data_IF_657530015806
#
_entry.id   IF_657530015806
#
_cell.length_a   1.000
_cell.length_b   1.000
_cell.length_c   1.000
_cell.angle_alpha   90.00
_cell.angle_beta   90.00
_cell.angle_gamma   90.00
#
_symmetry.space_group_name_H-M   'P 1'
#
loop_
_entity.id
_entity.type
_entity.pdbx_description
1 polymer ?
#
# COMPACT_ATOMS: atom_id res chain seq x y z
N UNK A 1 -34.87 52.75 35.02
CA UNK A 1 -34.97 51.54 33.60
C UNK A 1 -34.05 51.16 32.66
N UNK A 2 -32.92 52.68 32.29
CA UNK A 2 -32.26 52.32 31.81
C UNK A 2 -30.89 52.61 32.11
N UNK A 3 -30.56 52.46 33.29
CA UNK A 3 -29.15 51.65 33.79
C UNK A 3 -28.74 50.38 34.39
N UNK A 4 -29.97 49.51 34.05
CA UNK A 4 -29.75 48.05 34.03
C UNK A 4 -29.67 47.33 32.73
N UNK A 5 -29.92 48.45 32.05
CA UNK A 5 -29.51 47.79 30.22
C UNK A 5 -28.32 48.13 29.52
N UNK A 6 -27.61 49.14 29.98
CA UNK A 6 -26.53 49.36 29.75
C UNK A 6 -25.28 48.31 30.64
N UNK A 7 -25.07 47.95 31.87
CA UNK A 7 -24.78 47.44 32.45
C UNK A 7 -24.68 45.52 31.60
N UNK A 8 -25.92 45.32 31.54
CA UNK A 8 -25.77 44.14 30.50
C UNK A 8 -25.71 44.06 29.18
N UNK A 9 -25.20 45.24 28.65
CA UNK A 9 -24.91 45.04 27.50
C UNK A 9 -23.34 45.05 27.56
N UNK A 10 -22.62 46.05 28.58
CA UNK A 10 -21.24 46.18 28.84
C UNK A 10 -21.07 44.34 29.10
N UNK A 11 -21.92 43.70 29.90
CA UNK A 11 -21.22 42.41 30.53
C UNK A 11 -21.51 41.36 29.27
N UNK A 12 -22.28 41.54 28.22
CA UNK A 12 -22.25 40.75 26.77
C UNK A 12 -20.92 41.08 25.98
N UNK A 13 -20.99 42.36 25.80
CA UNK A 13 -19.60 42.86 25.39
C UNK A 13 -18.57 42.54 25.49
N UNK A 14 -18.25 41.77 26.68
CA UNK A 14 -16.63 41.94 27.43
C UNK A 14 -17.03 40.44 27.26
N UNK A 15 -18.01 39.62 27.59
CA UNK A 15 -18.55 38.26 27.37
C UNK A 15 -18.30 37.48 26.05
N UNK A 16 -18.37 38.20 24.90
CA UNK A 16 -18.31 38.17 23.56
C UNK A 16 -16.66 38.39 23.27
N UNK A 17 -16.09 39.40 23.99
CA UNK A 17 -14.60 39.68 23.61
C UNK A 17 -13.98 38.58 24.32
N UNK A 18 -14.40 38.05 25.93
CA UNK A 18 -13.45 37.03 25.84
C UNK A 18 -13.25 35.60 25.48
N UNK A 19 -14.76 35.61 24.54
CA UNK A 19 -14.81 34.40 23.81
C UNK A 19 -14.65 34.54 22.52
N UNK A 20 -14.07 35.57 21.70
CA UNK A 20 -13.40 35.62 20.84
C UNK A 20 -11.86 35.82 20.99
N UNK A 21 -11.40 35.72 22.18
CA UNK A 21 -10.26 36.06 22.67
C UNK A 21 -8.85 34.41 22.76
N UNK A 22 -10.60 33.65 23.24
CA UNK A 22 -10.09 31.99 23.47
C UNK A 22 -10.32 31.62 22.40
N UNK A 23 -10.38 31.77 21.04
CA UNK A 23 -11.05 31.13 19.97
C UNK A 23 -9.42 31.02 19.03
N UNK A 24 -8.46 31.40 19.62
CA UNK A 24 -6.63 31.70 18.71
C UNK A 24 -5.90 30.78 18.77
N UNK A 25 -5.54 30.25 19.58
CA UNK A 25 -4.66 28.76 20.32
C UNK A 25 -4.93 27.69 19.55
N UNK A 26 -5.70 27.55 18.54
CA UNK A 26 -5.27 26.08 17.78
C UNK A 26 -4.35 26.20 16.76
N UNK A 27 -2.99 26.15 17.44
CA UNK A 27 -1.86 25.84 16.82
C UNK A 27 -1.85 24.94 16.15
N UNK A 28 -1.64 24.84 15.05
CA UNK A 28 -1.24 23.25 14.54
C UNK A 28 -0.22 22.68 14.96
N UNK A 29 -1.04 21.77 15.86
CA UNK A 29 -0.20 20.73 16.91
C UNK A 29 0.27 19.82 14.96
N UNK A 30 1.21 19.88 14.44
CA UNK A 30 1.41 19.02 13.53
C UNK A 30 1.18 17.11 14.47
N UNK A 31 0.80 16.02 13.55
CA UNK A 31 0.96 15.20 14.26
C UNK A 31 2.15 14.28 14.30
N UNK A 32 2.26 14.34 15.65
CA UNK A 32 4.14 14.14 15.96
C UNK A 32 4.08 12.38 15.63
N UNK A 33 2.92 11.59 15.23
CA UNK A 33 2.97 10.03 15.34
C UNK A 33 3.23 9.99 13.71
N UNK A 34 2.78 11.21 12.75
CA UNK A 34 2.79 11.00 11.13
C UNK A 34 4.47 11.57 10.79
N UNK A 35 4.92 12.83 12.04
CA UNK A 35 6.36 13.25 11.60
C UNK A 35 7.52 11.87 11.91
N UNK A 36 7.24 11.63 13.12
CA UNK A 36 8.11 10.35 13.58
C UNK A 36 8.14 9.10 13.26
N UNK A 37 6.91 8.66 11.91
CA UNK A 37 6.83 7.37 11.33
C UNK A 37 7.65 7.81 9.94
N UNK A 38 7.31 9.21 9.69
CA UNK A 38 7.81 9.62 8.05
C UNK A 38 9.65 9.88 8.48
N UNK A 39 9.99 10.68 9.23
CA UNK A 39 11.28 10.87 9.01
C UNK A 39 12.34 10.13 10.23
N UNK A 40 11.57 9.43 11.37
CA UNK A 40 12.26 8.66 12.61
C UNK A 40 12.38 7.35 12.23
N UNK A 41 11.25 6.52 11.76
CA UNK A 41 10.78 5.34 12.34
C UNK A 41 11.73 4.37 11.84
N UNK A 42 12.53 4.60 10.25
CA UNK A 42 13.39 4.02 9.30
C UNK A 42 14.46 3.94 9.96
N UNK A 43 14.61 4.35 10.92
CA UNK A 43 16.33 4.18 12.04
C UNK A 43 16.29 4.30 13.68
N UNK A 44 15.62 4.68 14.03
CA UNK A 44 14.89 4.70 15.39
C UNK A 44 13.45 3.82 15.68
N UNK A 45 13.62 2.99 16.20
CA UNK A 45 12.30 2.61 17.30
C UNK A 45 12.21 3.15 18.62
N UNK A 46 11.16 3.17 19.48
CA UNK A 46 11.00 4.03 20.65
C UNK A 46 11.77 2.75 21.84
N UNK A 47 11.41 1.88 21.80
CA UNK A 47 11.68 0.60 22.80
C UNK A 47 12.94 -0.03 22.38
N UNK A 48 13.20 0.00 21.50
CA UNK A 48 14.41 -1.29 20.53
C UNK A 48 15.26 -0.37 20.21
N UNK A 49 16.76 -0.77 19.88
CA UNK A 49 17.71 -0.37 18.95
C UNK A 49 17.21 -1.13 17.32
N UNK A 50 17.58 0.20 16.44
CA UNK A 50 17.78 -0.53 15.24
C UNK A 50 18.93 0.17 14.75
N UNK A 51 19.05 0.57 13.48
CA UNK A 51 20.24 1.19 13.11
C UNK A 51 20.66 2.44 14.12
N UNK A 52 19.92 3.06 14.97
CA UNK A 52 19.95 4.16 15.80
C UNK A 52 19.86 3.58 16.93
N UNK A 53 19.88 4.35 18.31
CA UNK A 53 19.43 4.25 19.15
C UNK A 53 17.65 3.82 19.88
N UNK A 54 17.43 3.14 20.31
CA UNK A 54 16.27 3.36 21.19
C UNK A 54 16.03 5.12 21.41
N UNK A 55 14.73 5.77 20.95
CA UNK A 55 14.39 6.95 21.39
C UNK A 55 13.63 6.80 23.03
N UNK A 56 13.09 6.00 23.47
CA UNK A 56 12.71 6.32 25.11
C UNK A 56 13.36 6.41 26.29
N UNK A 57 13.18 8.03 26.13
CA UNK A 57 13.48 8.99 27.53
C UNK A 57 14.89 9.65 26.66
N UNK A 58 14.44 9.84 25.49
CA UNK A 58 16.10 10.61 24.75
C UNK A 58 16.16 11.70 25.11
N UNK A 59 14.78 12.43 25.81
CA UNK A 59 15.01 14.10 26.46
C UNK A 59 16.14 14.21 27.34
N UNK A 60 15.87 12.80 28.08
CA UNK A 60 16.56 12.81 29.42
C UNK A 60 18.14 12.34 29.43
N UNK A 61 18.79 11.86 28.37
CA UNK A 61 20.22 12.00 27.63
C UNK A 61 20.61 12.86 27.06
N UNK A 62 20.05 14.05 26.97
CA UNK A 62 20.94 15.33 26.24
C UNK A 62 20.33 16.27 27.76
N UNK A 63 21.81 16.97 27.74
CA UNK A 63 21.82 18.18 29.22
C UNK A 63 21.03 19.12 28.53
N UNK A 64 20.87 19.52 27.56
CA UNK A 64 20.57 20.99 26.47
C UNK A 64 19.47 20.66 25.54
N UNK A 65 18.06 20.98 26.00
CA UNK A 65 17.29 20.63 24.90
C UNK A 65 17.36 21.30 23.43
N UNK A 66 18.42 22.63 23.36
CA UNK A 66 18.45 23.47 22.17
C UNK A 66 19.30 22.47 21.58
N UNK A 67 20.74 21.79 21.79
CA UNK A 67 21.46 21.13 21.13
C UNK A 67 20.78 19.53 20.94
N UNK A 68 20.13 18.98 21.34
CA UNK A 68 18.90 18.30 21.02
C UNK A 68 18.11 18.48 19.75
N UNK A 69 17.36 19.44 19.35
CA UNK A 69 17.02 20.15 18.25
C UNK A 69 18.04 20.63 17.05
N UNK A 70 19.17 20.81 17.40
CA UNK A 70 20.07 21.30 16.52
C UNK A 70 20.94 19.57 16.29
N UNK A 71 20.90 18.56 16.74
CA UNK A 71 21.03 17.34 16.32
C UNK A 71 20.07 16.38 15.75
N UNK A 72 18.80 16.81 15.99
CA UNK A 72 18.08 16.54 14.84
C UNK A 72 17.93 17.10 13.52
N UNK A 73 17.93 18.80 13.76
CA UNK A 73 18.06 19.34 12.24
C UNK A 73 19.48 18.72 11.18
N UNK A 74 20.73 18.84 11.91
CA UNK A 74 22.31 18.49 11.05
C UNK A 74 23.21 18.02 12.39
N UNK A 75 22.85 16.78 12.39
CA UNK A 75 24.54 15.71 13.41
C UNK A 75 25.38 16.10 13.20
N UNK A 76 25.60 16.09 11.90
CA UNK A 76 27.08 16.34 11.80
C UNK A 76 27.67 17.88 11.90
N UNK A 77 26.79 18.78 11.94
CA UNK A 77 27.00 20.10 12.60
C UNK A 77 27.42 19.70 14.11
N UNK A 78 26.72 19.52 14.44
CA UNK A 78 26.62 19.24 16.14
C UNK A 78 28.26 18.20 16.73
N UNK A 79 28.19 17.46 16.05
CA UNK A 79 29.60 16.51 16.39
C UNK A 79 31.22 17.51 15.80
N UNK A 80 31.09 17.91 14.84
CA UNK A 80 32.24 18.79 14.35
C UNK A 80 32.09 20.22 15.34
N UNK A 81 31.17 20.68 15.87
CA UNK A 81 31.29 21.17 17.37
C UNK A 81 31.99 20.67 18.95
N UNK A 82 32.16 19.14 18.87
CA UNK A 82 32.84 18.45 19.61
C UNK A 82 31.80 18.56 20.67
N UNK A 83 30.76 18.53 20.34
CA UNK A 83 29.20 18.48 21.57
C UNK A 83 29.67 16.55 22.41
N UNK A 84 29.99 16.72 23.65
CA UNK A 84 29.96 15.28 24.13
C UNK A 84 29.24 13.64 23.58
N UNK A 85 27.63 14.54 24.31
CA UNK A 85 27.18 13.70 23.71
C UNK A 85 26.66 13.19 22.36
N UNK A 86 26.52 14.08 21.66
CA UNK A 86 26.84 13.47 20.53
C UNK A 86 28.14 13.10 19.72
N UNK A 87 29.36 13.22 20.10
CA UNK A 87 30.31 12.46 20.23
C UNK A 87 30.50 11.61 20.13
N UNK A 88 30.03 10.86 21.73
CA UNK A 88 29.69 9.60 21.87
C UNK A 88 28.89 8.46 21.56
N UNK A 89 27.69 9.22 21.06
CA UNK A 89 26.66 8.37 20.34
C UNK A 89 26.77 8.06 18.81
N UNK A 90 28.08 9.17 18.32
CA UNK A 90 28.53 9.09 16.69
C UNK A 90 29.50 8.09 17.07
N UNK A 91 30.48 7.56 17.88
CA UNK A 91 31.75 6.48 18.17
C UNK A 91 30.85 4.74 18.26
N UNK A 92 29.34 5.09 19.48
CA UNK A 92 28.96 4.35 19.76
C UNK A 92 28.27 3.47 18.68
N UNK A 93 27.72 4.36 17.69
CA UNK A 93 27.18 3.17 16.45
C UNK A 93 27.80 3.45 15.64
N UNK A 94 28.87 2.91 15.25
CA UNK A 94 29.76 2.80 14.37
C UNK A 94 30.24 3.94 13.31
N UNK A 95 30.03 5.02 13.85
CA UNK A 95 30.33 6.45 13.65
C UNK A 95 29.42 6.74 12.09
N UNK A 96 28.10 5.86 11.97
CA UNK A 96 26.99 5.83 11.12
C UNK A 96 26.07 7.39 11.57
N UNK A 97 26.51 8.46 10.57
CA UNK A 97 25.86 9.95 10.87
C UNK A 97 24.65 9.93 10.58
N UNK A 98 23.68 10.55 11.46
CA UNK A 98 22.36 10.67 11.38
C UNK A 98 22.11 11.71 10.37
N UNK A 99 20.88 11.32 9.43
CA UNK A 99 20.40 12.03 8.59
C UNK A 99 19.74 13.33 9.11
N UNK A 100 20.28 14.22 8.01
CA UNK A 100 19.94 15.73 8.51
C UNK A 100 18.61 16.44 8.50
N UNK A 101 17.70 16.96 8.99
CA UNK A 101 16.48 17.22 8.77
C UNK A 101 16.46 18.88 9.10
N UNK A 102 16.77 19.79 8.52
CA UNK A 102 16.78 21.46 8.29
C UNK A 102 15.51 21.84 8.55
N UNK A 103 14.63 21.39 7.59
CA UNK A 103 13.23 21.76 7.32
C UNK A 103 12.26 21.85 9.49
N UNK A 104 13.04 21.00 9.84
CA UNK A 104 11.56 20.63 10.93
C UNK A 104 12.33 21.97 11.77
N UNK A 105 10.76 22.50 12.31
CA UNK A 105 10.68 23.60 13.54
C UNK A 105 11.52 22.62 14.57
N UNK A 106 11.35 23.42 15.83
CA UNK A 106 10.99 23.14 17.30
C UNK A 106 9.66 22.42 17.57
N UNK A 107 8.61 23.16 17.38
CA UNK A 107 7.30 22.59 17.28
C UNK A 107 7.33 21.08 16.84
N UNK A 108 7.60 20.56 15.22
CA UNK A 108 7.89 19.96 15.02
C UNK A 108 8.49 18.72 15.53
N UNK A 109 9.52 19.02 16.20
CA UNK A 109 10.62 18.32 17.14
C UNK A 109 9.87 17.49 18.62
N UNK A 110 9.05 18.55 18.72
CA UNK A 110 8.53 18.48 20.49
C UNK A 110 7.54 18.03 20.06
N UNK A 111 6.69 17.76 19.04
CA UNK A 111 5.29 17.26 18.40
C UNK A 111 6.21 15.10 18.80
N UNK A 112 7.02 15.31 17.41
CA UNK A 112 7.55 14.27 17.89
C UNK A 112 8.38 13.54 18.72
N UNK A 113 9.12 14.33 19.93
CA UNK A 113 9.13 14.06 21.06
C UNK A 113 8.09 13.54 22.06
N UNK A 114 6.75 14.49 22.28
CA UNK A 114 5.97 14.54 22.73
C UNK A 114 5.33 12.74 22.41
N UNK A 115 5.18 12.54 20.91
CA UNK A 115 4.76 11.19 20.65
C UNK A 115 5.63 9.87 21.21
N UNK A 116 6.87 10.25 21.42
CA UNK A 116 8.14 9.01 21.75
C UNK A 116 7.83 8.69 23.60
N UNK A 117 7.44 10.11 24.05
CA UNK A 117 7.38 10.08 25.47
C UNK A 117 5.71 9.07 25.57
N UNK A 118 4.77 9.49 25.02
CA UNK A 118 3.73 8.85 25.23
C UNK A 118 3.37 7.16 25.04
N UNK A 119 5.12 6.78 24.74
CA UNK A 119 5.18 5.04 24.59
C UNK A 119 4.96 5.11 23.17
N UNK A 120 4.95 5.99 22.25
CA UNK A 120 4.06 5.79 20.78
C UNK A 120 2.68 4.98 21.16
N UNK A 121 1.87 6.02 22.21
CA UNK A 121 0.97 5.48 22.77
C UNK A 121 -0.05 4.87 21.81
N UNK A 122 -0.30 3.52 21.96
CA UNK A 122 -1.64 3.00 21.55
C UNK A 122 -2.69 4.12 21.53
N UNK A 123 -2.56 5.13 20.25
CA UNK A 123 -3.33 5.87 20.18
C UNK A 123 -4.42 4.79 19.94
N UNK A 124 -5.62 4.52 21.16
CA UNK A 124 -6.50 4.02 20.82
C UNK A 124 -6.97 3.49 19.53
N UNK A 125 -6.85 1.96 18.96
CA UNK A 125 -6.99 1.84 17.69
C UNK A 125 -8.98 2.29 17.67
N UNK A 126 -8.77 3.41 17.05
CA UNK A 126 -9.97 3.74 16.59
C UNK A 126 -9.72 2.60 15.64
N UNK A 127 -10.68 1.59 15.81
CA UNK A 127 -11.09 0.31 15.40
C UNK A 127 -11.84 1.07 14.11
N UNK A 128 -10.74 0.82 13.58
CA UNK A 128 -10.88 0.44 12.12
C UNK A 128 -11.35 -0.96 11.69
N UNK A 129 -12.74 -0.66 12.23
CA UNK A 129 -13.48 -1.96 11.81
C UNK A 129 -12.71 -2.22 10.50
N UNK A 130 -12.00 -3.66 10.26
CA UNK A 130 -11.70 -4.25 9.39
C UNK A 130 -12.86 -3.69 8.34
N UNK A 131 -12.99 -2.76 7.35
CA UNK A 131 -13.78 -3.03 6.10
C UNK A 131 -13.54 -4.61 5.94
N UNK A 132 -14.88 -5.43 6.02
CA UNK A 132 -15.18 -6.75 5.82
C UNK A 132 -14.83 -6.62 3.89
N UNK A 133 -13.77 -6.29 3.59
CA UNK A 133 -13.52 -5.92 2.26
C UNK A 133 -13.77 -7.33 2.13
N UNK A 134 -14.42 -7.63 0.71
CA UNK A 134 -14.44 -8.67 0.23
C UNK A 134 -13.16 -9.10 -0.12
N UNK A 135 -12.67 -10.35 0.46
CA UNK A 135 -11.65 -11.00 0.04
C UNK A 135 -11.03 -11.07 -1.26
N UNK A 136 -10.42 -10.50 -2.06
CA UNK A 136 -10.44 -10.80 -3.32
C UNK A 136 -10.07 -12.40 -3.50
N UNK A 137 -10.73 -12.45 -4.51
CA UNK A 137 -10.85 -14.02 -4.48
C UNK A 137 -8.72 -14.79 -4.31
N UNK A 138 -8.95 -15.64 -3.23
CA UNK A 138 -7.65 -16.16 -3.16
C UNK A 138 -7.04 -16.53 -4.28
N UNK A 139 -5.89 -16.32 -4.51
CA UNK A 139 -4.87 -16.64 -5.64
C UNK A 139 -5.00 -18.20 -5.69
N UNK A 140 -5.06 -19.11 -4.82
CA UNK A 140 -5.64 -20.77 -4.36
C UNK A 140 -6.64 -21.49 -4.98
N UNK A 141 -7.66 -20.30 -5.86
CA UNK A 141 -9.06 -21.34 -6.38
C UNK A 141 -8.53 -21.91 -7.70
N UNK A 142 -7.27 -21.55 -8.36
CA UNK A 142 -6.93 -22.28 -9.86
C UNK A 142 -6.77 -23.70 -9.73
N UNK A 143 -6.48 -24.10 -8.69
CA UNK A 143 -6.12 -25.66 -8.99
C UNK A 143 -7.65 -26.24 -8.79
N UNK A 144 -7.92 -25.69 -8.02
CA UNK A 144 -9.81 -26.60 -7.72
C UNK A 144 -10.79 -26.77 -9.07
N UNK A 145 -10.87 -25.09 -9.61
CA UNK A 145 -10.71 -24.94 -11.17
C UNK A 145 -11.23 -25.84 -12.09
N UNK A 146 -9.54 -26.15 -12.41
CA UNK A 146 -9.21 -27.11 -13.23
C UNK A 146 -9.53 -28.33 -13.15
N UNK A 147 -9.52 -28.92 -11.63
CA UNK A 147 -9.96 -30.24 -11.40
C UNK A 147 -11.58 -30.38 -11.47
N UNK A 148 -12.20 -29.66 -10.86
CA UNK A 148 -13.89 -29.33 -11.35
C UNK A 148 -14.05 -29.63 -12.80
N UNK A 149 -12.99 -28.84 -13.51
CA UNK A 149 -13.20 -28.46 -14.93
C UNK A 149 -13.38 -29.59 -15.82
N UNK A 150 -12.11 -30.65 -15.31
CA UNK A 150 -11.61 -31.61 -16.17
C UNK A 150 -12.33 -33.32 -15.61
N UNK A 151 -13.29 -33.07 -14.09
CA UNK A 151 -14.05 -33.61 -13.42
C UNK A 151 -15.24 -33.95 -14.39
N UNK A 152 -15.85 -32.65 -14.34
CA UNK A 152 -16.89 -32.61 -15.49
C UNK A 152 -16.95 -32.65 -17.10
N UNK A 153 -15.51 -32.63 -17.43
CA UNK A 153 -15.36 -33.36 -18.68
C UNK A 153 -15.70 -35.06 -18.48
N UNK A 154 -14.86 -35.27 -17.70
CA UNK A 154 -14.96 -36.71 -17.60
C UNK A 154 -16.77 -37.75 -17.30
N UNK A 155 -16.88 -36.65 -16.99
CA UNK A 155 -18.53 -37.62 -16.39
C UNK A 155 -19.41 -36.96 -17.72
N UNK A 156 -19.09 -35.91 -18.50
CA UNK A 156 -19.83 -35.88 -19.56
C UNK A 156 -19.29 -37.09 -20.49
N UNK A 157 -18.38 -37.49 -20.72
CA UNK A 157 -18.00 -38.53 -21.17
C UNK A 157 -18.02 -39.97 -20.44
N UNK A 158 -18.47 -40.11 -19.85
CA UNK A 158 -19.19 -41.29 -19.11
C UNK A 158 -20.47 -41.34 -19.65
N UNK A 159 -21.39 -40.16 -19.42
CA UNK A 159 -22.54 -40.17 -19.81
C UNK A 159 -22.82 -40.52 -21.11
N UNK A 160 -22.32 -39.82 -22.11
CA UNK A 160 -22.01 -40.17 -23.93
C UNK A 160 -21.78 -41.46 -23.97
N UNK A 161 -20.76 -42.40 -23.12
CA UNK A 161 -20.48 -43.74 -23.56
C UNK A 161 -22.23 -44.50 -22.96
N UNK A 162 -22.59 -44.05 -21.53
CA UNK A 162 -23.74 -45.12 -21.11
C UNK A 162 -25.05 -44.58 -22.00
N UNK A 163 -24.92 -43.51 -22.92
CA UNK A 163 -26.27 -43.29 -23.77
C UNK A 163 -26.29 -43.94 -25.07
N UNK A 164 -24.67 -44.61 -25.60
CA UNK A 164 -24.57 -44.86 -26.83
C UNK A 164 -24.97 -46.67 -26.05
N UNK A 165 -24.15 -47.30 -24.93
CA UNK A 165 -24.67 -48.75 -24.40
C UNK A 165 -25.95 -48.46 -24.49
N UNK A 166 -26.95 -47.70 -23.63
CA UNK A 166 -27.90 -47.70 -23.89
C UNK A 166 -28.82 -47.55 -25.15
N UNK A 167 -28.45 -47.13 -25.96
CA UNK A 167 -28.78 -47.59 -27.44
C UNK A 167 -28.81 -48.71 -28.25
N UNK A 168 -27.18 -49.24 -27.62
CA UNK A 168 -27.07 -50.73 -28.11
C UNK A 168 -27.73 -51.89 -27.24
N UNK A 169 -28.46 -51.49 -26.02
CA UNK A 169 -29.19 -52.73 -25.36
C UNK A 169 -30.39 -52.49 -26.01
N UNK A 170 -30.76 -50.87 -25.85
CA UNK A 170 -32.18 -51.13 -26.90
C UNK A 170 -32.33 -51.92 -27.91
N UNK A 171 -31.29 -52.26 -28.91
CA UNK A 171 -31.16 -52.37 -30.24
C UNK A 171 -31.75 -53.92 -29.81
N UNK A 172 -30.58 -54.81 -28.86
CA UNK A 172 -30.13 -56.05 -28.62
C UNK A 172 -32.07 -56.36 -28.03
N UNK A 173 -32.36 -55.74 -27.30
CA UNK A 173 -34.43 -55.86 -26.70
C UNK A 173 -35.15 -56.40 -28.03
N UNK A 174 -35.00 -55.34 -28.91
CA UNK A 174 -35.88 -55.00 -29.80
C UNK A 174 -35.59 -56.12 -30.88
N UNK A 175 -34.47 -56.38 -31.00
CA UNK A 175 -33.83 -57.80 -31.92
C UNK A 175 -34.47 -59.00 -31.32
N UNK A 176 -34.48 -59.18 -30.30
CA UNK A 176 -34.78 -60.54 -29.39
C UNK A 176 -36.59 -60.45 -29.37
N UNK A 177 -37.32 -59.13 -29.78
CA UNK A 177 -38.66 -59.52 -29.81
C UNK A 177 -39.23 -59.15 -31.34
N UNK A 178 -38.20 -59.28 -32.43
CA UNK A 178 -38.29 -59.96 -33.49
C UNK A 178 -38.70 -58.39 -34.48
N UNK A 179 -38.51 -57.41 -34.12
CA UNK A 179 -38.45 -56.05 -34.74
C UNK A 179 -37.37 -55.96 -35.32
N UNK A 180 -37.49 -55.34 -36.60
CA UNK A 180 -36.19 -54.93 -37.77
C UNK A 180 -35.52 -53.58 -36.79
N UNK A 181 -35.08 -53.29 -36.41
CA UNK A 181 -34.22 -52.20 -35.81
C UNK A 181 -33.19 -51.54 -36.35
N UNK A 182 -32.76 -50.51 -36.87
CA UNK A 182 -31.75 -49.74 -38.11
C UNK A 182 -30.59 -49.85 -36.98
N UNK A 183 -29.48 -50.05 -37.35
CA UNK A 183 -28.10 -50.10 -37.08
C UNK A 183 -27.90 -48.50 -35.87
N UNK A 184 -27.78 -48.65 -34.65
CA UNK A 184 -27.00 -47.14 -33.89
C UNK A 184 -26.17 -46.29 -34.84
N UNK A 185 -26.52 -45.65 -34.84
CA UNK A 185 -25.71 -44.22 -35.59
C UNK A 185 -24.56 -43.92 -34.07
N UNK A 186 -23.70 -44.52 -34.42
CA UNK A 186 -22.23 -43.90 -33.38
C UNK A 186 -22.27 -42.43 -33.24
N UNK A 187 -21.54 -42.21 -31.80
CA UNK A 187 -22.07 -41.08 -31.20
C UNK A 187 -21.09 -39.65 -32.38
N UNK A 188 -19.70 -40.19 -32.89
CA UNK A 188 -19.25 -39.33 -33.56
C UNK A 188 -19.96 -39.24 -34.63
N UNK A 189 -20.83 -39.91 -35.38
CA UNK A 189 -21.49 -39.42 -36.92
C UNK A 189 -23.04 -39.24 -36.43
N UNK A 190 -23.61 -38.92 -35.13
CA UNK A 190 -24.57 -38.58 -34.69
C UNK A 190 -24.72 -37.01 -35.11
N UNK A 191 -25.46 -36.65 -35.74
CA UNK A 191 -25.73 -35.15 -36.15
C UNK A 191 -25.64 -34.22 -35.00
N UNK A 192 -26.66 -34.74 -33.92
CA UNK A 192 -27.17 -34.31 -32.81
C UNK A 192 -25.59 -34.04 -32.18
N UNK A 193 -25.13 -35.15 -31.69
CA UNK A 193 -23.96 -34.54 -30.59
C UNK A 193 -22.90 -34.28 -31.04
N UNK A 194 -23.02 -33.77 -32.73
CA UNK A 194 -21.86 -33.12 -33.40
C UNK A 194 -22.15 -31.62 -33.09
N UNK A 195 -23.69 -31.67 -33.50
CA UNK A 195 -23.83 -29.91 -32.85
C UNK A 195 -23.87 -29.88 -32.07
N UNK A 196 -24.12 -30.69 -30.81
CA UNK A 196 -24.23 -29.90 -29.20
C UNK A 196 -22.37 -29.32 -29.05
N UNK A 197 -21.75 -30.71 -29.60
CA UNK A 197 -20.23 -30.26 -29.38
C UNK A 197 -19.82 -29.08 -30.12
N UNK A 198 -20.07 -28.97 -31.15
CA UNK A 198 -19.58 -27.71 -31.65
C UNK A 198 -20.40 -25.94 -30.96
N UNK A 199 -21.47 -26.46 -30.46
CA UNK A 199 -21.97 -25.41 -29.70
C UNK A 199 -21.69 -25.18 -28.47
N UNK A 200 -20.79 -26.06 -27.76
CA UNK A 200 -20.06 -26.27 -26.68
C UNK A 200 -18.72 -25.30 -26.92
N UNK A 201 -17.70 -25.93 -27.99
CA UNK A 201 -16.66 -25.74 -28.24
C UNK A 201 -16.61 -24.43 -28.61
N UNK A 202 -17.82 -23.66 -29.44
CA UNK A 202 -17.98 -22.06 -29.55
C UNK A 202 -18.29 -21.87 -28.61
N UNK A 203 -19.51 -21.87 -27.59
CA UNK A 203 -19.36 -20.72 -26.87
C UNK A 203 -18.52 -21.13 -25.69
N UNK A 204 -17.37 -22.05 -25.35
CA UNK A 204 -16.58 -22.12 -24.65
C UNK A 204 -15.18 -21.34 -25.07
N UNK A 205 -15.08 -21.81 -26.26
CA UNK A 205 -14.25 -20.82 -26.89
C UNK A 205 -14.24 -19.18 -26.82
N UNK A 206 -15.76 -19.02 -27.35
CA UNK A 206 -16.05 -17.89 -27.05
C UNK A 206 -15.90 -16.76 -25.82
N UNK A 207 -16.34 -17.79 -24.80
CA UNK A 207 -15.85 -17.43 -23.66
C UNK A 207 -14.61 -16.76 -23.04
N UNK A 208 -13.63 -17.69 -23.55
CA UNK A 208 -12.25 -17.84 -23.17
C UNK A 208 -11.61 -16.74 -24.14
N UNK A 209 -12.16 -16.14 -25.33
CA UNK A 209 -11.75 -15.51 -26.20
C UNK A 209 -12.02 -13.61 -25.66
N UNK A 210 -13.58 -13.79 -24.89
CA UNK A 210 -13.67 -12.87 -24.35
C UNK A 210 -13.03 -12.18 -23.14
N UNK A 211 -12.46 -13.47 -22.65
CA UNK A 211 -11.88 -13.31 -20.84
C UNK A 211 -10.71 -12.44 -21.66
N UNK A 212 -9.74 -13.50 -22.67
CA UNK A 212 -8.56 -12.96 -22.87
C UNK A 212 -8.63 -11.39 -23.31
N UNK A 213 -9.71 -10.85 -24.40
CA UNK A 213 -9.86 -9.93 -24.17
C UNK A 213 -10.02 -8.37 -24.03
N UNK A 214 -11.00 -9.24 -22.58
CA UNK A 214 -10.98 -8.19 -21.02
C UNK A 214 -9.38 -8.13 -20.39
N UNK A 215 -8.91 -8.77 -20.21
CA UNK A 215 -7.53 -9.08 -19.74
C UNK A 215 -6.61 -7.96 -20.90
N UNK A 216 -6.83 -7.32 -21.84
CA UNK A 216 -6.20 -6.58 -22.72
C UNK A 216 -5.56 -5.88 -21.93
N UNK A 217 -4.23 -5.19 -22.08
CA UNK A 217 -3.56 -3.93 -21.24
C UNK A 217 -4.15 -4.19 -20.11
N UNK A 218 -4.23 -4.94 -19.04
CA UNK A 218 -4.02 -5.15 -17.64
C UNK A 218 -3.04 -6.09 -17.44
N UNK A 219 -2.14 -5.31 -16.35
CA UNK A 219 -0.84 -5.87 -15.95
C UNK A 219 -1.05 -6.45 -14.32
N UNK A 220 -2.11 -7.09 -13.81
CA UNK A 220 -2.63 -7.97 -12.84
C UNK A 220 -1.35 -8.61 -12.88
N UNK A 221 -0.11 -9.11 -11.36
CA UNK A 221 0.44 -9.86 -11.56
C UNK A 221 1.89 -9.51 -12.56
N UNK A 222 2.01 -8.82 -13.27
CA UNK A 222 3.04 -8.34 -13.40
C UNK A 222 4.21 -8.02 -12.47
N UNK A 223 5.45 -9.03 -12.96
CA UNK A 223 6.41 -8.88 -11.68
C UNK A 223 7.93 -8.94 -12.44
N UNK A 224 8.58 -7.73 -13.13
CA UNK A 224 9.45 -7.83 -14.22
C UNK A 224 10.63 -7.54 -12.91
N UNK A 225 11.46 -8.85 -13.37
CA UNK A 225 13.24 -8.04 -12.74
C UNK A 225 13.77 -6.91 -12.79
N UNK A 226 14.21 -6.71 -11.74
CA UNK A 226 14.63 -5.35 -11.55
C UNK A 226 16.18 -5.01 -11.10
N UNK A 227 16.81 -4.51 -11.94
CA UNK A 227 18.28 -3.92 -11.61
C UNK A 227 19.06 -4.55 -10.19
N UNK A 228 18.70 -4.32 -9.24
CA UNK A 228 18.83 -4.81 -7.91
C UNK A 228 17.44 -5.38 -7.27
N UNK A 229 17.59 -6.63 -6.52
CA UNK A 229 16.74 -7.60 -5.58
C UNK A 229 16.52 -6.73 -4.67
N UNK A 230 15.41 -6.21 -4.04
CA UNK A 230 14.99 -5.29 -3.16
C UNK A 230 14.14 -5.79 -2.53
N UNK A 231 14.02 -6.33 -1.07
CA UNK A 231 13.06 -7.04 -0.74
C UNK A 231 12.49 -5.98 0.28
N UNK A 232 11.14 -5.74 0.49
CA UNK A 232 10.26 -5.32 0.91
C UNK A 232 9.86 -5.93 2.44
N UNK A 233 9.88 -6.96 1.99
CA UNK A 233 9.78 -8.34 3.01
C UNK A 233 10.59 -8.05 4.35
N UNK A 234 12.19 -7.54 3.94
CA UNK A 234 13.17 -7.44 4.75
C UNK A 234 12.87 -6.04 5.40
N UNK A 235 12.61 -5.19 4.39
CA UNK A 235 12.48 -3.42 4.83
C UNK A 235 11.21 -3.26 5.81
N UNK A 236 10.32 -3.43 4.74
CA UNK A 236 9.33 -2.96 5.35
C UNK A 236 8.34 -4.18 6.72
N UNK A 237 8.47 -5.19 6.06
CA UNK A 237 7.95 -6.66 7.02
C UNK A 237 8.84 -6.85 8.29
N UNK A 238 10.06 -7.08 8.08
CA UNK A 238 11.06 -7.99 9.02
C UNK A 238 11.70 -6.26 10.12
N UNK A 239 12.13 -5.13 9.28
CA UNK A 239 12.52 -3.86 9.55
C UNK A 239 11.26 -3.02 10.28
N UNK A 240 10.17 -3.44 9.60
CA UNK A 240 9.03 -2.03 9.61
C UNK A 240 9.31 -0.93 9.55
N UNK A 241 9.82 -0.52 8.37
CA UNK A 241 10.57 0.72 7.75
C UNK A 241 9.11 1.43 7.04
N UNK A 242 8.90 2.22 7.31
CA UNK A 242 7.47 3.00 7.14
C UNK A 242 7.41 3.32 5.53
N UNK A 243 6.68 2.58 4.74
CA UNK A 243 6.46 3.11 3.46
C UNK A 243 6.79 4.91 3.00
N UNK A 244 6.25 5.21 3.88
CA UNK A 244 6.42 6.63 3.38
C UNK A 244 7.88 7.39 3.85
N UNK A 245 9.14 6.73 4.05
CA UNK A 245 10.09 7.29 4.39
C UNK A 245 10.72 7.36 3.11
N UNK A 246 10.71 5.76 2.14
CA UNK A 246 10.94 5.72 0.74
C UNK A 246 10.23 6.42 -0.16
N UNK A 247 9.20 6.47 -0.20
CA UNK A 247 7.14 7.04 -1.37
C UNK A 247 7.05 8.27 -0.24
N UNK A 248 7.61 9.00 0.30
CA UNK A 248 6.98 10.17 0.77
C UNK A 248 6.49 11.04 -0.03
N UNK A 249 6.76 10.97 -1.62
CA UNK A 249 5.84 11.89 -2.50
C UNK A 249 4.49 11.30 -2.52
N UNK A 250 3.65 10.50 -2.14
CA UNK A 250 2.47 9.42 -1.93
C UNK A 250 1.86 10.61 -1.23
N UNK A 251 2.19 10.96 -0.05
CA UNK A 251 1.56 12.10 0.78
C UNK A 251 1.17 13.63 0.19
N UNK A 252 2.43 13.67 -0.65
CA UNK A 252 2.27 15.16 -1.11
C UNK A 252 1.87 15.72 -2.33
N UNK A 253 2.44 14.57 -3.60
CA UNK A 253 2.19 14.60 -4.98
C UNK A 253 1.50 13.58 -5.68
N UNK A 254 0.90 13.97 -7.05
CA UNK A 254 0.43 13.11 -7.58
C UNK A 254 1.54 11.45 -7.84
N UNK A 255 2.60 11.46 -7.63
CA UNK A 255 3.13 10.13 -7.85
C UNK A 255 4.04 9.94 -6.23
N UNK A 256 4.06 8.77 -6.18
CA UNK A 256 4.70 8.43 -4.62
C UNK A 256 6.05 8.48 -4.86
N UNK A 257 6.53 8.56 -6.16
CA UNK A 257 7.95 8.60 -6.34
C UNK A 257 8.92 7.18 -5.91
N UNK A 258 9.91 7.37 -6.69
CA UNK A 258 10.74 5.86 -6.69
C UNK A 258 11.96 6.31 -5.63
N UNK A 259 12.97 6.26 -4.69
CA UNK A 259 13.24 6.76 -3.84
C UNK A 259 14.85 6.67 -4.66
N UNK A 260 15.37 8.11 -4.57
CA UNK A 260 16.60 8.43 -4.73
C UNK A 260 18.02 7.06 -4.17
N UNK A 261 19.03 7.12 -4.62
CA UNK A 261 20.01 6.01 -4.10
C UNK A 261 20.57 6.31 -2.59
N UNK A 262 20.26 7.92 -2.63
CA UNK A 262 20.52 9.02 -1.47
C UNK A 262 19.64 8.31 -0.52
N UNK A 263 18.83 7.86 -0.21
CA UNK A 263 17.51 6.90 0.51
C UNK A 263 18.52 5.73 1.14
N UNK A 264 18.74 4.91 0.16
CA UNK A 264 19.22 3.32 0.11
C UNK A 264 20.50 3.95 1.24
N UNK A 265 21.52 4.79 0.54
CA UNK A 265 22.45 5.41 1.62
C UNK A 265 22.34 5.81 2.74
N UNK A 266 21.75 6.10 3.11
CA UNK A 266 20.93 6.75 4.70
C UNK A 266 21.28 5.52 5.84
N UNK A 267 21.26 4.33 5.33
CA UNK A 267 21.59 2.85 6.12
C UNK A 267 22.27 2.33 5.43
N UNK A 268 22.57 1.99 4.61
CA UNK A 268 23.43 1.08 3.04
C UNK A 268 25.07 1.56 3.50
N UNK A 269 25.01 3.04 3.84
CA UNK A 269 26.73 3.33 4.01
C UNK A 269 27.26 2.33 5.61
N UNK A 270 26.48 2.13 6.51
CA UNK A 270 26.88 1.04 7.85
C UNK A 270 26.45 -0.28 7.37
N UNK A 271 25.17 -0.79 6.67
CA UNK A 271 24.91 -1.80 6.74
C UNK A 271 25.34 -2.81 5.55
N UNK A 272 26.31 -3.25 5.32
CA UNK A 272 27.39 -3.29 4.15
C UNK A 272 27.18 -4.71 3.70
N UNK A 273 26.74 -5.52 4.22
CA UNK A 273 26.16 -7.16 4.22
C UNK A 273 24.84 -8.04 4.66
N UNK A 274 24.35 -8.71 4.20
CA UNK A 274 23.05 -9.32 4.57
C UNK A 274 23.23 -10.60 5.46
N UNK A 275 24.05 -10.50 6.86
CA UNK A 275 24.16 -11.24 7.34
C UNK A 275 22.92 -11.79 8.34
N UNK A 276 21.86 -11.43 8.59
CA UNK A 276 21.25 -11.68 9.71
C UNK A 276 19.89 -11.10 9.02
N UNK A 277 19.43 -11.94 8.68
CA UNK A 277 17.97 -12.61 7.85
C UNK A 277 17.41 -13.78 7.43
N UNK A 278 16.22 -13.86 7.22
CA UNK A 278 15.77 -15.23 6.28
C UNK A 278 16.33 -15.04 4.64
N UNK A 279 16.63 -16.50 4.35
CA UNK A 279 17.02 -16.82 3.19
C UNK A 279 16.31 -16.11 1.48
N UNK A 280 16.63 -15.38 1.10
CA UNK A 280 15.73 -14.58 0.15
C UNK A 280 15.96 -15.58 -1.20
N UNK A 281 14.76 -15.73 -1.91
CA UNK A 281 14.41 -15.89 -2.75
C UNK A 281 14.01 -15.65 -4.06
N UNK A 282 14.10 -15.72 -5.19
CA UNK A 282 13.18 -15.15 -6.88
C UNK A 282 11.61 -15.83 -6.84
N UNK A 283 11.32 -15.21 -7.23
CA UNK A 283 9.75 -16.13 -7.59
C UNK A 283 10.16 -17.54 -8.46
N UNK A 284 11.30 -17.48 -8.89
CA UNK A 284 11.68 -18.84 -9.70
C UNK A 284 12.34 -19.74 -8.81
N UNK A 285 12.40 -19.64 -7.49
CA UNK A 285 12.88 -20.19 -6.23
C UNK A 285 14.43 -20.07 -6.26
N UNK A 286 15.29 -19.43 -7.25
CA UNK A 286 16.42 -19.13 -6.96
C UNK A 286 16.84 -18.62 -5.74
N UNK A 287 18.12 -18.91 -5.26
CA UNK A 287 18.29 -18.12 -4.23
C UNK A 287 19.09 -17.02 -4.51
N UNK A 288 18.99 -15.91 -3.61
CA UNK A 288 19.68 -14.56 -3.45
C UNK A 288 20.67 -14.28 -2.86
N UNK A 289 21.63 -13.59 -3.29
CA UNK A 289 22.78 -13.58 -2.61
C UNK A 289 22.69 -11.77 -1.79
N UNK A 290 21.94 -11.55 -0.60
CA UNK A 290 21.83 -9.99 -0.19
C UNK A 290 22.91 -9.40 -0.20
N UNK A 291 23.89 -9.95 -0.06
CA UNK A 291 25.27 -8.94 0.71
C UNK A 291 25.74 -9.19 -1.09
N UNK A 292 25.54 -9.70 -1.96
CA UNK A 292 26.12 -9.13 -3.30
C UNK A 292 25.13 -8.10 -3.93
N UNK A 293 23.68 -7.83 -3.93
CA UNK A 293 22.85 -7.35 -3.56
C UNK A 293 23.21 -5.59 -4.03
N UNK A 294 23.31 -5.70 -2.40
CA UNK A 294 23.74 -4.05 -1.62
C UNK A 294 25.29 -3.83 -2.45
N UNK A 295 26.48 -4.89 -2.46
CA UNK A 295 27.21 -4.63 -3.37
C UNK A 295 26.91 -3.66 -5.16
N UNK A 296 25.63 -4.00 -5.46
CA UNK A 296 25.40 -3.43 -6.59
C UNK A 296 24.53 -2.41 -6.36
N UNK A 297 24.05 -2.03 -5.62
CA UNK A 297 23.63 -0.73 -4.63
C UNK A 297 25.05 0.50 -4.73
N UNK A 298 25.96 0.11 -3.86
CA UNK A 298 27.23 0.42 -4.32
C UNK A 298 27.81 1.19 -5.86
N UNK A 299 27.33 0.25 -6.14
CA UNK A 299 28.09 0.65 -7.89
C UNK A 299 27.38 1.91 -8.49
N UNK A 300 25.66 1.87 -7.91
CA UNK A 300 24.91 2.39 -8.17
C UNK A 300 25.20 3.77 -7.67
N UNK A 301 25.02 3.92 -6.10
CA UNK A 301 25.97 5.19 -5.39
C UNK A 301 26.94 5.70 -5.63
N UNK A 302 28.35 4.88 -6.31
CA UNK A 302 29.60 5.80 -6.47
C UNK A 302 30.11 5.29 -4.85
N UNK A 303 29.81 4.05 -4.38
CA UNK A 303 30.32 4.10 -2.82
C UNK A 303 31.76 3.44 -3.08
N UNK A 304 32.47 3.80 -1.86
CA UNK A 304 33.76 2.73 -1.45
C UNK A 304 33.45 1.98 -0.16
N UNK A 305 32.97 1.22 0.15
CA UNK A 305 32.42 0.68 1.39
C UNK A 305 34.01 0.12 2.20
N UNK A 306 35.33 0.40 1.65
CA UNK A 306 36.45 -0.06 2.17
C UNK A 306 37.20 1.54 2.74
N UNK A 307 36.74 2.85 1.76
CA UNK A 307 37.20 3.97 2.25
C UNK A 307 36.03 4.52 2.60
N UNK A 308 35.09 4.12 2.93
CA UNK A 308 33.69 4.84 3.43
C UNK A 308 33.67 6.52 2.51
N UNK A 309 34.07 6.51 1.28
CA UNK A 309 34.12 7.50 0.42
C UNK A 309 32.84 7.53 -0.49
N UNK A 310 32.54 8.37 -1.46
CA UNK A 310 32.00 8.70 -2.52
C UNK A 310 32.58 8.60 -3.99
N UNK A 311 32.88 7.97 -4.47
CA UNK A 311 34.04 8.65 -6.11
C UNK A 311 34.22 9.34 -6.83
N UNK A 312 32.11 9.33 -6.74
CA UNK A 312 31.87 10.80 -7.75
C UNK A 312 31.60 9.58 -9.20
N UNK A 313 31.60 8.49 -8.87
CA UNK A 313 30.99 7.78 -10.40
C UNK A 313 29.53 6.87 -9.81
N UNK A 314 28.87 7.42 -9.14
CA UNK A 314 27.69 7.09 -9.69
C UNK A 314 26.50 7.12 -10.39
N UNK A 315 25.41 6.31 -10.59
CA UNK A 315 24.59 6.15 -11.66
C UNK A 315 22.88 6.35 -10.81
N UNK A 316 22.37 6.73 -11.36
CA UNK A 316 20.69 6.26 -10.95
C UNK A 316 20.63 4.51 -11.23
N UNK A 317 19.44 4.22 -10.59
CA UNK A 317 19.15 2.82 -10.61
C UNK A 317 17.95 2.80 -11.65
N UNK A 318 17.84 2.52 -12.71
CA UNK A 318 17.04 2.23 -13.65
C UNK A 318 15.24 0.97 -13.24
N UNK A 319 14.83 1.59 -12.68
CA UNK A 319 13.94 0.73 -11.63
C UNK A 319 13.40 0.57 -13.08
N UNK A 320 12.54 -0.74 -13.35
CA UNK A 320 11.18 -1.37 -14.00
C UNK A 320 10.07 -1.11 -13.84
N UNK A 321 8.69 -0.13 -14.16
CA UNK A 321 7.92 0.27 -13.26
C UNK A 321 7.08 -0.48 -13.43
N UNK A 322 6.45 -0.88 -12.29
CA UNK A 322 5.45 -2.07 -11.83
C UNK A 322 3.90 -1.81 -12.72
N UNK A 323 3.51 -0.37 -11.65
CA UNK A 323 2.13 0.12 -11.90
C UNK A 323 2.20 1.21 -12.69
N UNK A 324 1.60 0.23 -13.64
CA UNK A 324 1.13 1.62 -14.74
C UNK A 324 -0.20 1.88 -15.32
N UNK A 325 -0.86 3.01 -15.14
CA UNK A 325 -1.99 3.63 -15.80
C UNK A 325 -1.82 4.07 -17.51
N UNK A 326 -3.09 3.96 -17.94
CA UNK A 326 -2.93 4.53 -19.12
C UNK A 326 -2.45 6.40 -19.31
N UNK A 327 -2.09 6.87 -20.45
CA UNK A 327 -2.01 8.50 -20.46
C UNK A 327 -2.87 9.14 -20.31
N UNK A 328 -4.50 8.67 -20.51
CA UNK A 328 -5.50 9.38 -20.14
C UNK A 328 -6.18 9.28 -19.20
N UNK A 329 -5.68 8.78 -18.29
CA UNK A 329 -5.96 8.55 -16.82
C UNK A 329 -5.36 9.38 -15.40
N UNK A 330 -6.10 10.15 -15.40
CA UNK A 330 -5.26 11.16 -13.71
C UNK A 330 -5.62 9.68 -12.51
N UNK A 331 -4.17 9.79 -12.02
CA UNK A 331 -4.43 9.42 -10.52
C UNK A 331 -3.37 10.32 -9.59
N UNK A 332 -3.89 10.43 -8.79
CA UNK A 332 -3.09 11.02 -7.49
C UNK A 332 -3.24 10.33 -6.07
N UNK A 333 -1.96 10.11 -5.57
CA UNK A 333 -1.47 9.36 -4.83
C UNK A 333 -2.01 10.68 -3.46
N UNK A 334 -1.92 11.32 -3.43
CA UNK A 334 -1.96 13.01 -1.84
C UNK A 334 -3.52 12.71 -2.01
N UNK A 335 -4.45 12.31 -2.59
CA UNK A 335 -5.82 12.53 -2.58
C UNK A 335 -6.49 11.25 -2.42
N UNK A 336 -5.77 10.21 -2.22
CA UNK A 336 -6.43 8.56 -2.01
C UNK A 336 -5.64 8.64 -0.39
N UNK A 337 -4.36 9.09 -0.21
CA UNK A 337 -3.31 8.81 0.80
C UNK A 337 -3.47 10.15 2.05
N UNK A 338 -3.39 11.10 1.68
CA UNK A 338 -3.66 12.25 2.84
C UNK A 338 -5.15 12.46 2.73
N UNK A 339 -5.82 12.74 2.01
CA UNK A 339 -7.47 13.25 1.62
C UNK A 339 -8.12 12.23 2.20
N UNK A 340 -8.09 11.06 1.54
CA UNK A 340 -8.92 9.46 0.96
C UNK A 340 -8.46 8.87 2.59
N UNK A 341 -7.42 8.56 3.22
CA UNK A 341 -7.17 8.51 3.82
C UNK A 341 -6.73 7.16 4.03
N UNK A 342 -6.74 6.68 2.32
CA UNK A 342 -6.66 4.89 2.25
C UNK A 342 -5.30 4.36 2.66
N UNK A 343 -5.15 3.27 2.75
CA UNK A 343 -4.11 2.58 3.29
C UNK A 343 -3.18 1.96 2.05
N UNK A 344 -2.04 1.62 1.64
CA UNK A 344 -1.21 1.14 1.07
C UNK A 344 -1.53 0.28 0.25
N UNK A 345 -2.11 -0.79 1.04
CA UNK A 345 -2.43 -2.16 0.84
C UNK A 345 -3.81 -2.12 0.06
N UNK A 346 -4.26 -1.61 0.20
CA UNK A 346 -5.71 -1.57 -0.53
C UNK A 346 -5.46 -1.53 -1.38
N UNK A 347 -4.26 -0.69 -2.13
CA UNK A 347 -3.77 -0.46 -3.91
C UNK A 347 -3.29 -1.74 -4.40
N UNK A 348 -2.13 -2.24 -3.41
CA UNK A 348 -0.71 -2.47 -3.67
C UNK A 348 -0.39 -3.84 -3.16
N UNK A 349 -1.81 -4.49 -2.24
CA UNK A 349 -1.86 -5.70 -1.54
C UNK A 349 -0.59 -5.46 -0.07
N UNK A 350 -0.18 -6.27 0.01
CA UNK A 350 0.82 -6.97 1.20
C UNK A 350 2.06 -6.32 0.75
N UNK A 351 2.18 -5.60 0.37
CA UNK A 351 4.13 -5.09 -0.09
C UNK A 351 4.97 -5.51 1.12
N UNK A 352 4.72 -5.38 1.73
CA UNK A 352 5.34 -5.95 3.53
C UNK A 352 5.69 -7.67 3.77
N UNK A 353 5.01 -8.11 2.53
CA UNK A 353 5.51 -9.57 2.45
C UNK A 353 5.62 -9.92 1.17
N UNK A 354 6.04 -9.01 0.45
CA UNK A 354 6.86 -9.53 -1.32
C UNK A 354 8.40 -9.37 -1.44
N UNK A 355 9.27 -10.21 -1.53
CA UNK A 355 10.47 -9.92 -1.59
C UNK A 355 10.71 -9.17 -3.03
N UNK A 356 10.26 -9.96 -4.10
CA UNK A 356 9.47 -9.12 -5.19
C UNK A 356 8.50 -8.45 -5.44
N UNK A 357 8.49 -7.21 -5.75
CA UNK A 357 6.80 -6.82 -6.07
C UNK A 357 6.62 -7.23 -7.46
N UNK A 358 4.96 -7.50 -7.49
CA UNK A 358 4.29 -7.08 -8.56
C UNK A 358 2.90 -6.55 -8.45
N UNK A 359 2.15 -6.40 -9.63
CA UNK A 359 0.85 -5.82 -9.57
C UNK A 359 0.04 -6.70 -8.82
N UNK A 360 -0.81 -5.80 -8.19
CA UNK A 360 -1.32 -6.77 -6.87
C UNK A 360 -2.81 -6.96 -7.76
N UNK A 361 -3.35 -5.47 -8.33
CA UNK A 361 -4.43 -4.78 -8.62
C UNK A 361 -4.14 -5.12 -10.07
N UNK A 362 -5.88 -5.41 -10.64
CA UNK A 362 -5.62 -5.04 -12.21
C UNK A 362 -5.75 -3.47 -12.74
N UNK A 363 -5.65 -2.50 -12.08
CA UNK A 363 -5.75 -1.09 -12.27
C UNK A 363 -7.13 -0.85 -13.37
N UNK A 364 -8.01 -1.51 -13.48
CA UNK A 364 -9.13 -1.38 -14.16
C UNK A 364 -10.13 -0.10 -13.90
N UNK A 365 -10.38 0.12 -14.76
CA UNK A 365 -11.72 1.43 -14.47
C UNK A 365 -12.70 0.99 -13.62
N UNK A 366 -13.40 -0.67 -13.81
CA UNK A 366 -14.49 -0.96 -13.11
C UNK A 366 -13.71 -1.26 -11.76
N UNK A 367 -12.54 -1.70 -11.18
CA UNK A 367 -12.29 -1.72 -10.16
C UNK A 367 -12.21 -0.15 -9.28
N UNK A 368 -11.55 0.54 -10.05
CA UNK A 368 -11.86 2.03 -9.30
C UNK A 368 -12.72 2.52 -8.71
N UNK A 369 -13.77 2.07 -10.10
CA UNK A 369 -15.22 2.70 -10.05
C UNK A 369 -15.98 1.67 -8.60
N UNK A 370 -15.75 0.89 -8.63
CA UNK A 370 -16.37 0.02 -7.32
C UNK A 370 -15.45 0.59 -6.05
N UNK A 371 -14.29 0.74 -5.52
CA UNK A 371 -13.89 1.29 -4.73
C UNK A 371 -14.90 2.73 -4.41
N UNK A 372 -14.40 3.68 -5.23
CA UNK A 372 -15.40 4.49 -4.86
C UNK A 372 -17.04 4.80 -4.60
N UNK A 373 -17.66 3.86 -5.50
CA UNK A 373 -19.12 3.22 -4.57
C UNK A 373 -18.98 3.03 -3.35
N UNK A 374 -18.25 2.20 -3.10
CA UNK A 374 -18.77 1.29 -1.91
C UNK A 374 -17.81 2.59 -0.43
N UNK A 375 -16.26 2.89 -0.84
CA UNK A 375 -15.41 3.65 0.10
C UNK A 375 -16.13 4.92 0.85
N UNK A 376 -16.45 4.74 2.00
CA UNK A 376 -16.59 6.22 2.98
C UNK A 376 -16.12 7.42 2.68
N UNK A 377 -16.01 8.58 3.06
CA UNK A 377 -15.80 9.81 2.73
C UNK A 377 -15.28 9.75 4.33
N UNK A 378 -14.08 10.06 4.73
CA UNK A 378 -13.64 10.28 6.47
C UNK A 378 -14.01 11.59 6.25
N UNK A 379 -15.17 12.25 6.88
CA UNK A 379 -15.08 13.85 7.27
C UNK A 379 -15.09 14.03 8.78
N UNK A 380 -14.66 13.11 10.05
CA UNK A 380 -14.33 13.29 10.93
C UNK A 380 -12.76 13.73 11.09
N UNK A 381 -12.32 15.11 11.40
CA UNK A 381 -11.58 15.53 11.47
C UNK A 381 -10.55 16.17 10.32
N UNK A 382 -11.10 16.14 9.18
CA UNK A 382 -11.25 15.86 7.72
C UNK A 382 -11.05 17.22 6.96
N UNK A 383 -10.27 18.35 7.20
CA UNK A 383 -10.24 19.33 6.71
C UNK A 383 -10.85 19.48 4.69
N UNK A 384 -9.97 18.54 4.54
CA UNK A 384 -10.58 18.22 2.89
C UNK A 384 -11.58 18.04 2.32
N UNK A 385 -12.62 17.78 3.34
CA UNK A 385 -14.24 17.99 3.33
C UNK A 385 -14.68 18.55 3.62
N UNK A 386 -14.41 19.53 4.66
CA UNK A 386 -15.18 20.55 5.06
C UNK A 386 -16.02 21.70 4.18
N UNK A 387 -15.78 21.65 2.87
CA UNK A 387 -16.88 22.34 2.05
C UNK A 387 -18.10 21.39 1.67
N UNK A 388 -18.26 20.54 1.88
CA UNK A 388 -19.26 19.43 2.13
C UNK A 388 -19.80 19.97 3.07
N UNK A 389 -20.93 20.83 3.89
CA UNK A 389 -21.40 21.02 4.65
C UNK A 389 -22.80 20.76 5.05
N UNK A 390 -23.74 20.43 3.87
CA UNK A 390 -24.85 19.67 3.59
C UNK A 390 -24.92 18.18 4.49
N UNK A 391 -23.72 17.28 3.86
CA UNK A 391 -23.13 15.99 4.24
C UNK A 391 -22.99 16.39 5.94
N UNK A 392 -21.96 16.94 6.32
CA UNK A 392 -22.29 17.48 7.74
C UNK A 392 -23.13 17.66 8.34
N UNK A 393 -24.24 18.25 8.19
CA UNK A 393 -25.35 18.76 8.69
C UNK A 393 -25.91 17.33 8.95
N UNK A 394 -26.52 16.98 7.95
CA UNK A 394 -27.03 15.35 7.53
C UNK A 394 -26.73 14.63 8.51
N UNK A 395 -24.96 14.22 8.91
CA UNK A 395 -24.83 13.54 9.37
C UNK A 395 -24.87 13.60 11.10
N UNK A 396 -24.75 14.81 11.77
CA UNK A 396 -24.83 15.55 12.82
C UNK A 396 -26.18 15.40 12.99
N UNK A 397 -27.47 15.47 12.14
CA UNK A 397 -29.03 15.11 13.10
C UNK A 397 -29.41 13.80 12.50
N UNK A 398 -28.33 12.96 12.32
CA UNK A 398 -28.43 11.70 11.75
C UNK A 398 -29.57 10.96 11.08
N UNK A 399 -29.50 11.93 9.62
CA UNK A 399 -30.12 11.71 8.82
C UNK A 399 -29.64 10.69 7.49
N UNK A 400 -28.15 10.57 7.83
CA UNK A 400 -27.75 9.88 6.89
C UNK A 400 -26.14 9.45 8.01
N UNK A 401 -25.99 7.84 7.83
CA UNK A 401 -24.71 7.17 8.98
C UNK A 401 -23.43 7.30 8.10
N UNK A 402 -23.47 7.62 6.34
CA UNK A 402 -22.42 8.15 5.64
C UNK A 402 -22.29 8.07 4.66
N UNK A 403 -21.93 8.98 4.03
CA UNK A 403 -21.34 9.04 2.31
C UNK A 403 -20.18 8.81 1.64
N UNK A 404 -20.25 7.81 0.59
CA UNK A 404 -19.26 7.29 0.05
C UNK A 404 -18.70 8.38 -1.07
N UNK A 405 -17.76 8.39 -1.72
CA UNK A 405 -16.89 8.53 -2.35
C UNK A 405 -17.73 8.71 -3.80
N UNK A 406 -18.56 8.30 -4.28
CA UNK A 406 -19.30 8.48 -5.30
C UNK A 406 -20.06 9.58 -4.92
N UNK A 407 -21.01 9.72 -3.65
CA UNK A 407 -22.09 10.96 -3.41
C UNK A 407 -21.52 12.20 -3.71
N UNK A 408 -20.00 12.12 -3.13
CA UNK A 408 -19.34 13.69 -3.66
C UNK A 408 -18.68 14.00 -4.68
N UNK A 409 -19.36 12.95 -5.79
CA UNK A 409 -18.97 13.68 -7.56
C UNK A 409 -17.52 12.06 -7.72
N UNK A 410 -17.23 11.32 -6.77
CA UNK A 410 -15.71 10.80 -7.26
C UNK A 410 -15.74 9.64 -8.25
N UNK A 411 -16.94 9.11 -9.34
CA UNK A 411 -17.61 8.77 -10.16
C UNK A 411 -17.85 9.08 -11.23
N UNK A 412 -17.66 10.83 -11.23
CA UNK A 412 -17.50 11.30 -12.53
C UNK A 412 -16.60 11.31 -13.69
N UNK A 413 -16.73 11.26 -14.70
CA UNK A 413 -15.83 10.81 -15.72
C UNK A 413 -14.80 11.94 -15.60
N UNK A 414 -14.97 12.84 -15.50
CA UNK A 414 -13.67 14.20 -15.53
C UNK A 414 -12.61 14.03 -14.26
N UNK A 415 -13.02 13.22 -13.22
CA UNK A 415 -12.47 13.08 -12.26
C UNK A 415 -11.20 12.19 -12.39
N UNK A 416 -11.06 11.35 -13.20
CA UNK A 416 -9.79 10.07 -13.76
C UNK A 416 -9.76 10.62 -15.06
N UNK A 417 -10.46 11.08 -15.72
CA UNK A 417 -10.23 11.42 -17.33
C UNK A 417 -10.26 13.08 -17.87
N UNK A 418 -9.36 13.32 -19.02
CA UNK A 418 -9.06 14.43 -18.93
C UNK A 418 -8.82 14.85 -20.63
#
# INVERSE_FOLDING_TARGET
MNQKRTVFQKIISVFVLLVSLSGTLALNAQDGKALFNQKCASCHAIDKQLVGPALKGVEDRWDDKAMLYDWVRNSAAVIKKGYPRAVAVYNEYNKIQMTAFPELKNADIDAILGYINTGGAKAAAATAAPAEGNAAPDAGESDSNLLYGILTLVLAVIALILLQVNSNLRKMSDETEGARTAEPIPFYRNKAYIAIFAIMLFLGGGYMTFQGAQGLGRSKNYQPEQPIFYSHTVHAGINQINCLYCHGGAQDSKHSNIPSVNVCMNCHMGINEYAKGPQLYREDGSKVDGTAEIQKLYQFAGWDPSKKVYTGKGKAIEWVRIHNLPDHVYFNHSQHVTAGKQNCQTCHGEIQKMDEVYQFTDLSMGWCVNCHRETKVQFTDNKFYSIYEKFHEDMKNKKIDSVTVEKIGGTECQKCHY
#
